data_IF_458990133080
#
_entry.id   IF_458990133080
#
_cell.length_a   1.000
_cell.length_b   1.000
_cell.length_c   1.000
_cell.angle_alpha   90.00
_cell.angle_beta   90.00
_cell.angle_gamma   90.00
#
_symmetry.space_group_name_H-M   'P 1'
#
loop_
_entity.id
_entity.type
_entity.pdbx_description
1 polymer ?
#
# COMPACT_ATOMS: atom_id res chain seq x y z
N UNK A 1 40.90 21.12 36.72
CA UNK A 1 40.13 21.77 35.94
C UNK A 1 38.93 20.44 35.59
N UNK A 2 37.86 21.06 35.39
CA UNK A 2 36.42 20.23 36.33
C UNK A 2 35.76 19.54 35.13
N UNK A 3 35.75 18.40 35.07
CA UNK A 3 34.13 17.37 34.88
C UNK A 3 33.05 18.54 35.40
N UNK A 4 32.59 19.43 34.24
CA UNK A 4 30.49 19.76 34.40
C UNK A 4 30.46 20.06 33.40
N UNK A 5 29.43 19.18 32.62
CA UNK A 5 28.41 19.92 31.55
C UNK A 5 27.81 18.76 30.52
N UNK A 6 27.42 18.33 31.54
CA UNK A 6 26.05 17.04 30.62
C UNK A 6 24.83 17.16 31.97
N UNK A 7 24.33 17.81 31.66
CA UNK A 7 22.34 17.41 32.18
C UNK A 7 21.67 18.94 32.37
N UNK A 8 21.05 19.24 31.40
CA UNK A 8 20.46 19.52 31.37
C UNK A 8 19.32 20.18 30.53
N UNK A 9 18.60 19.22 29.58
CA UNK A 9 17.41 19.61 28.91
C UNK A 9 16.55 18.62 27.75
N UNK A 10 15.97 18.07 28.93
CA UNK A 10 15.06 16.70 28.73
C UNK A 10 14.06 17.03 29.75
N UNK A 11 13.08 17.58 29.80
CA UNK A 11 11.60 17.87 30.43
C UNK A 11 10.93 18.91 30.24
N UNK A 12 9.77 18.56 29.34
CA UNK A 12 8.87 19.37 28.99
C UNK A 12 8.26 18.90 27.72
N UNK A 13 7.41 18.20 27.59
CA UNK A 13 6.09 18.21 27.10
C UNK A 13 5.17 17.02 27.24
N UNK A 14 4.80 16.84 28.77
CA UNK A 14 3.99 15.44 28.92
C UNK A 14 2.59 16.46 28.96
N UNK A 15 1.21 16.32 28.73
CA UNK A 15 -0.19 16.18 28.93
C UNK A 15 -1.42 16.83 27.56
N UNK A 16 -1.79 15.75 26.74
CA UNK A 16 -3.05 15.99 26.48
C UNK A 16 -3.35 14.89 25.73
N UNK A 17 -3.45 13.57 26.15
CA UNK A 17 -4.08 12.29 25.52
C UNK A 17 -4.77 11.95 26.46
N UNK A 18 -6.74 12.00 25.92
CA UNK A 18 -7.64 11.22 26.79
C UNK A 18 -7.47 9.81 26.61
N UNK A 19 -8.19 9.26 27.59
CA UNK A 19 -8.34 7.38 27.23
C UNK A 19 -9.51 7.73 26.52
N UNK A 20 -9.29 6.86 25.23
CA UNK A 20 -10.54 5.67 24.84
C UNK A 20 -10.85 4.78 25.76
N UNK A 21 -11.63 4.20 26.76
CA UNK A 21 -11.49 3.04 27.23
C UNK A 21 -12.96 2.36 25.45
N UNK A 22 -12.65 0.79 25.61
CA UNK A 22 -12.98 -0.05 24.58
C UNK A 22 -14.39 -0.98 25.97
N UNK A 23 -15.51 -0.63 25.42
CA UNK A 23 -16.81 -1.26 26.12
C UNK A 23 -16.47 -2.68 26.32
N UNK A 24 -16.61 -3.00 27.47
CA UNK A 24 -16.69 -4.67 28.06
C UNK A 24 -17.89 -5.49 27.54
N UNK A 25 -17.42 -6.33 26.71
CA UNK A 25 -18.42 -7.13 26.02
C UNK A 25 -18.17 -8.82 26.25
N UNK A 26 -17.84 -8.87 27.94
CA UNK A 26 -18.02 -10.39 28.68
C UNK A 26 -19.35 -10.50 28.94
N UNK A 27 -20.34 -11.07 27.83
CA UNK A 27 -21.55 -12.12 27.81
C UNK A 27 -22.13 -12.60 26.94
N UNK A 28 -21.14 -13.03 25.27
CA UNK A 28 -22.03 -13.63 24.61
C UNK A 28 -20.49 -14.92 23.99
N UNK A 29 -20.18 -15.41 24.94
CA UNK A 29 -19.25 -16.89 24.67
C UNK A 29 -20.22 -18.03 24.89
N UNK A 30 -21.01 -18.22 25.86
CA UNK A 30 -21.90 -19.77 26.15
C UNK A 30 -22.44 -20.36 24.77
N UNK A 31 -22.98 -19.56 23.99
CA UNK A 31 -24.01 -20.20 22.78
C UNK A 31 -23.37 -20.54 21.49
N UNK A 32 -22.44 -20.47 21.34
CA UNK A 32 -21.65 -20.55 20.00
C UNK A 32 -21.05 -22.08 19.78
N UNK A 33 -20.98 -22.79 20.74
CA UNK A 33 -19.93 -24.29 20.26
C UNK A 33 -20.77 -25.47 19.95
N UNK A 34 -21.56 -25.17 20.32
CA UNK A 34 -22.70 -26.49 20.04
C UNK A 34 -23.24 -26.26 18.18
N UNK A 35 -23.00 -25.20 17.42
CA UNK A 35 -23.74 -25.02 16.22
C UNK A 35 -22.74 -25.40 14.97
N UNK A 36 -21.43 -25.01 15.13
CA UNK A 36 -20.24 -24.75 14.28
C UNK A 36 -20.14 -26.56 13.60
N UNK A 37 -20.14 -27.74 14.30
CA UNK A 37 -20.08 -28.98 13.48
C UNK A 37 -21.15 -29.06 12.24
N UNK A 38 -22.10 -28.71 12.79
CA UNK A 38 -23.02 -29.22 11.62
C UNK A 38 -23.05 -27.76 10.05
N UNK A 39 -22.40 -26.57 10.06
CA UNK A 39 -22.12 -25.83 9.29
C UNK A 39 -20.42 -26.26 8.43
N UNK A 40 -19.85 -27.11 9.08
CA UNK A 40 -18.53 -27.26 8.28
C UNK A 40 -18.77 -28.48 7.31
N UNK A 41 -19.23 -29.75 7.67
CA UNK A 41 -19.82 -30.18 6.62
C UNK A 41 -20.54 -30.25 5.82
N UNK A 42 -21.93 -28.86 5.68
CA UNK A 42 -22.28 -28.28 5.09
C UNK A 42 -21.44 -27.55 4.18
N UNK A 43 -20.74 -27.31 4.41
CA UNK A 43 -20.03 -26.20 3.40
C UNK A 43 -18.50 -26.59 2.80
N UNK A 44 -18.47 -27.72 2.67
CA UNK A 44 -17.18 -29.03 2.34
C UNK A 44 -18.15 -29.85 1.63
N UNK A 45 -19.33 -29.77 1.33
CA UNK A 45 -19.88 -30.44 0.47
C UNK A 45 -20.28 -29.51 -0.67
N UNK A 46 -20.91 -27.96 -0.18
CA UNK A 46 -21.00 -27.28 -1.27
C UNK A 46 -19.55 -26.62 -1.69
N UNK A 47 -18.39 -27.09 -1.10
CA UNK A 47 -17.49 -26.75 -1.95
C UNK A 47 -17.17 -28.03 -3.10
N UNK A 48 -17.10 -28.92 -2.59
CA UNK A 48 -17.20 -30.02 -3.74
C UNK A 48 -18.26 -30.26 -4.88
N UNK A 49 -19.13 -29.59 -4.38
CA UNK A 49 -20.37 -29.29 -6.32
C UNK A 49 -20.12 -28.01 -6.61
N UNK A 50 -18.99 -27.43 -6.32
CA UNK A 50 -19.03 -26.38 -7.27
C UNK A 50 -17.46 -26.45 -8.01
N UNK A 51 -16.23 -27.22 -7.03
CA UNK A 51 -15.40 -27.21 -8.73
C UNK A 51 -15.42 -28.11 -9.47
N UNK A 52 -16.45 -28.69 -9.72
CA UNK A 52 -16.88 -29.35 -11.06
C UNK A 52 -17.61 -28.88 -11.97
N UNK A 53 -17.94 -27.08 -11.43
CA UNK A 53 -19.00 -25.90 -12.69
C UNK A 53 -17.62 -25.39 -12.81
N UNK A 54 -16.29 -24.63 -12.46
CA UNK A 54 -15.66 -23.57 -13.46
C UNK A 54 -14.97 -24.09 -14.87
N UNK A 55 -15.36 -23.26 -15.44
CA UNK A 55 -14.59 -23.42 -16.85
C UNK A 55 -13.30 -23.20 -16.99
N UNK A 56 -12.74 -23.67 -17.72
CA UNK A 56 -11.51 -23.42 -17.52
C UNK A 56 -10.93 -21.92 -17.72
N UNK A 57 -12.06 -21.08 -18.27
CA UNK A 57 -12.14 -19.58 -18.61
C UNK A 57 -12.01 -18.61 -17.19
N UNK A 58 -12.79 -19.33 -16.15
CA UNK A 58 -13.05 -18.75 -14.83
C UNK A 58 -11.76 -19.01 -14.43
N UNK A 59 -10.93 -20.09 -14.62
CA UNK A 59 -9.34 -20.50 -13.66
C UNK A 59 -8.63 -19.24 -14.22
N UNK A 60 -8.54 -19.05 -15.68
CA UNK A 60 -7.85 -18.19 -16.26
C UNK A 60 -7.63 -17.01 -16.06
N UNK A 61 -8.62 -16.51 -16.01
CA UNK A 61 -9.56 -15.18 -15.00
C UNK A 61 -8.94 -15.13 -13.84
N UNK A 62 -9.13 -15.63 -13.16
CA UNK A 62 -8.28 -15.73 -11.55
C UNK A 62 -7.39 -15.11 -11.32
N UNK A 63 -6.54 -16.32 -11.74
CA UNK A 63 -5.20 -16.46 -12.45
C UNK A 63 -4.89 -15.02 -12.40
N UNK A 64 -4.76 -14.16 -13.94
CA UNK A 64 -4.72 -13.07 -13.94
C UNK A 64 -5.26 -11.92 -13.21
N UNK A 65 -6.39 -11.87 -12.71
CA UNK A 65 -7.07 -11.22 -11.08
C UNK A 65 -5.49 -11.52 -10.27
N UNK A 66 -5.01 -12.58 -9.99
CA UNK A 66 -4.07 -12.99 -8.77
C UNK A 66 -2.77 -12.32 -9.25
N UNK A 67 -2.71 -12.16 -10.72
CA UNK A 67 -0.93 -11.89 -11.00
C UNK A 67 -1.27 -10.02 -11.05
N UNK A 68 -2.20 -9.78 -11.28
CA UNK A 68 -2.33 -8.44 -10.78
C UNK A 68 -2.52 -7.86 -9.66
N UNK A 69 -2.80 -8.42 -8.73
CA UNK A 69 -3.08 -8.25 -7.20
C UNK A 69 -1.74 -8.28 -6.29
N UNK A 70 -0.92 -9.35 -6.63
CA UNK A 70 0.56 -9.44 -6.56
C UNK A 70 1.41 -8.87 -7.45
N UNK A 71 1.59 -7.96 -8.22
CA UNK A 71 2.42 -7.31 -9.03
C UNK A 71 2.82 -6.30 -8.70
N UNK A 72 3.93 -6.37 -8.47
CA UNK A 72 5.12 -5.78 -8.03
C UNK A 72 5.37 -3.91 -8.07
N UNK A 73 5.14 -4.28 -9.82
CA UNK A 73 5.10 -3.02 -10.42
C UNK A 73 3.60 -2.00 -9.60
N UNK A 74 2.64 -2.52 -9.84
CA UNK A 74 1.84 -1.73 -9.27
C UNK A 74 1.77 -1.24 -7.28
N UNK A 75 2.09 -2.70 -6.94
CA UNK A 75 2.58 -2.40 -4.95
C UNK A 75 3.59 -1.20 -5.33
N UNK A 76 4.69 -1.18 -5.86
CA UNK A 76 5.56 0.09 -5.79
C UNK A 76 5.05 1.69 -6.49
N UNK A 77 4.31 1.21 -7.44
CA UNK A 77 3.32 2.79 -7.67
C UNK A 77 2.26 3.67 -6.17
N UNK A 78 1.61 2.25 -5.79
CA UNK A 78 0.93 2.37 -4.44
C UNK A 78 1.39 3.28 -3.74
N UNK A 79 2.53 2.28 -3.56
CA UNK A 79 3.44 3.47 -1.93
C UNK A 79 4.25 4.52 -2.21
N UNK A 80 4.26 4.90 -3.83
CA UNK A 80 4.90 5.90 -4.12
C UNK A 80 3.51 7.08 -4.18
N UNK A 81 2.72 6.79 -4.30
CA UNK A 81 1.51 7.11 -4.01
C UNK A 81 1.18 7.95 -2.84
N UNK A 82 0.92 6.82 -2.06
CA UNK A 82 1.06 7.22 -0.49
C UNK A 82 2.31 7.91 0.17
N UNK A 83 3.67 7.68 -0.37
CA UNK A 83 4.70 8.27 0.42
C UNK A 83 4.74 9.74 0.14
N UNK A 84 4.05 10.02 -1.35
CA UNK A 84 3.91 11.53 -1.50
C UNK A 84 2.91 12.01 -1.35
N UNK A 85 2.03 11.89 -1.04
CA UNK A 85 0.52 12.15 -0.36
C UNK A 85 1.01 12.86 1.32
N UNK A 86 1.58 11.73 2.08
CA UNK A 86 2.66 11.94 3.22
C UNK A 86 3.37 13.10 2.87
N UNK A 87 4.58 13.21 2.05
CA UNK A 87 5.05 14.43 2.44
C UNK A 87 4.37 15.99 1.44
N UNK A 88 3.07 15.96 1.35
CA UNK A 88 2.17 16.33 1.10
C UNK A 88 1.52 17.11 1.89
N UNK A 89 1.32 16.43 3.07
CA UNK A 89 0.58 16.51 4.40
C UNK A 89 1.53 17.32 5.29
N UNK A 90 2.53 16.96 5.33
CA UNK A 90 3.98 17.75 5.99
C UNK A 90 4.10 18.78 5.65
N UNK A 91 4.04 18.79 4.37
CA UNK A 91 4.26 20.56 3.72
C UNK A 91 2.85 21.16 3.41
N UNK A 92 1.66 20.97 4.42
CA UNK A 92 0.50 21.13 4.71
C UNK A 92 -0.43 21.34 3.40
N UNK A 93 0.17 20.91 2.30
CA UNK A 93 -0.96 20.62 1.20
C UNK A 93 -1.71 19.30 1.29
N UNK A 94 -2.81 19.59 2.14
CA UNK A 94 -3.93 18.54 2.25
C UNK A 94 -5.07 18.23 0.94
N UNK A 95 -4.85 19.53 0.39
CA UNK A 95 -5.59 19.79 -1.06
C UNK A 95 -5.14 18.88 -1.93
N UNK A 96 -4.18 18.82 -2.29
CA UNK A 96 -3.88 18.10 -3.22
C UNK A 96 -3.74 16.70 -3.10
N UNK A 97 -3.87 15.94 -1.78
CA UNK A 97 -3.62 15.10 -1.31
C UNK A 97 -5.13 14.32 -0.79
N UNK A 98 -6.23 15.11 -0.88
CA UNK A 98 -7.74 14.77 -0.94
C UNK A 98 -8.03 14.81 -2.09
N UNK A 99 -7.48 15.71 -3.41
CA UNK A 99 -7.63 15.72 -5.37
C UNK A 99 -6.50 14.19 -5.29
N UNK A 100 -5.84 13.79 -4.62
CA UNK A 100 -5.17 12.21 -5.77
C UNK A 100 -6.22 10.93 -4.93
N UNK A 101 -6.81 11.46 -3.52
CA UNK A 101 -7.51 10.52 -3.56
C UNK A 101 -8.84 10.32 -4.46
N UNK A 102 -9.42 11.55 -4.15
CA UNK A 102 -10.45 11.48 -5.45
C UNK A 102 -9.81 10.84 -6.56
N UNK A 103 -8.82 11.62 -7.04
CA UNK A 103 -8.70 11.42 -8.88
C UNK A 103 -8.32 9.52 -9.15
N UNK A 104 -7.57 8.90 -8.04
CA UNK A 104 -7.70 7.24 -7.49
C UNK A 104 -8.84 6.64 -6.97
N UNK A 105 -9.66 7.09 -6.93
CA UNK A 105 -11.03 6.82 -6.46
C UNK A 105 -10.76 5.64 -4.78
N UNK A 106 -9.73 6.07 -4.27
CA UNK A 106 -9.06 5.23 -3.23
C UNK A 106 -9.54 5.88 -1.68
N UNK A 107 -10.85 6.28 -0.67
CA UNK A 107 -10.75 6.96 -0.19
C UNK A 107 -9.66 6.65 1.17
N UNK A 108 -9.21 7.69 2.19
CA UNK A 108 -8.10 7.44 2.89
C UNK A 108 -6.86 6.51 2.97
N UNK A 109 -6.40 6.77 1.48
CA UNK A 109 -5.29 5.96 0.73
C UNK A 109 -3.87 6.41 1.78
N UNK A 110 -4.01 7.72 2.35
CA UNK A 110 -2.64 7.82 3.43
C UNK A 110 -2.93 6.55 4.46
N UNK A 111 -4.17 6.39 5.13
CA UNK A 111 -4.23 5.22 6.33
C UNK A 111 -3.94 4.19 6.05
N UNK A 112 -4.53 3.73 4.99
CA UNK A 112 -4.63 2.45 4.02
C UNK A 112 -3.56 1.91 4.23
N UNK A 113 -2.95 0.65 5.37
CA UNK A 113 -2.18 0.14 5.01
C UNK A 113 -2.40 -1.56 5.04
N UNK A 114 -2.35 -2.07 3.57
CA UNK A 114 -2.66 -3.10 2.61
C UNK A 114 -1.97 -3.14 1.85
N UNK A 115 -2.03 -4.48 0.41
CA UNK A 115 -1.81 -4.71 -0.74
C UNK A 115 -3.10 -3.92 -1.19
N UNK A 116 -3.03 -4.18 -2.94
CA UNK A 116 -4.37 -3.54 -3.82
C UNK A 116 -5.08 -2.39 -3.39
N UNK A 117 -4.91 -1.15 -3.36
CA UNK A 117 -5.59 0.05 -2.32
C UNK A 117 -6.53 0.44 -4.13
N UNK A 118 -5.66 0.04 -5.07
CA UNK A 118 -5.67 0.64 -6.55
C UNK A 118 -7.11 -0.07 -7.24
N UNK A 119 -8.06 0.61 -7.82
CA UNK A 119 -8.87 0.16 -9.05
C UNK A 119 -8.13 -0.71 -9.95
N UNK A 120 -7.55 -1.43 -10.03
CA UNK A 120 -6.89 -2.21 -10.79
C UNK A 120 -8.46 -2.61 -12.18
N UNK A 121 -9.41 -2.20 -12.33
CA UNK A 121 -10.20 -2.62 -13.53
C UNK A 121 -10.00 -0.89 -14.40
N UNK A 122 -9.46 0.16 -13.24
CA UNK A 122 -9.09 1.21 -14.59
C UNK A 122 -8.02 1.40 -14.58
N UNK A 123 -7.15 0.95 -13.75
CA UNK A 123 -5.49 1.51 -14.20
C UNK A 123 -4.85 -0.27 -14.39
N UNK A 124 -5.34 -0.57 -15.38
CA UNK A 124 -4.78 -2.10 -15.74
C UNK A 124 -3.13 -2.07 -15.38
N UNK A 125 -2.55 -1.06 -15.77
CA UNK A 125 -1.12 -1.05 -15.80
C UNK A 125 -0.69 -0.37 -14.85
N UNK A 126 0.31 -0.28 -14.30
CA UNK A 126 1.45 0.43 -13.50
C UNK A 126 1.23 1.52 -14.07
N UNK A 127 2.01 1.57 -14.87
CA UNK A 127 1.90 3.40 -15.70
C UNK A 127 0.93 3.87 -15.98
N UNK A 128 -0.66 3.37 -15.71
CA UNK A 128 -2.36 3.62 -16.35
C UNK A 128 -2.16 4.58 -15.48
N UNK A 129 -1.79 5.10 -14.41
CA UNK A 129 -2.05 6.40 -13.52
C UNK A 129 -1.59 7.43 -13.97
N UNK A 130 -0.08 7.14 -13.95
CA UNK A 130 0.44 8.31 -14.41
C UNK A 130 0.07 9.36 -16.22
N UNK A 131 -0.15 8.26 -16.47
CA UNK A 131 -0.67 8.53 -18.42
C UNK A 131 -2.29 9.42 -17.75
N UNK A 132 -3.18 8.37 -17.08
CA UNK A 132 -4.15 9.57 -17.29
C UNK A 132 -4.10 11.01 -16.37
N UNK A 133 -3.05 10.79 -14.90
CA UNK A 133 -2.88 12.01 -14.65
C UNK A 133 -2.11 13.27 -15.45
N UNK A 134 -1.51 12.52 -16.44
CA UNK A 134 -0.55 13.52 -17.19
C UNK A 134 -1.99 14.28 -18.18
N UNK A 135 -2.91 13.75 -18.38
CA UNK A 135 -4.05 13.85 -19.19
C UNK A 135 -5.14 15.07 -18.78
N UNK A 136 -4.94 15.12 -17.06
CA UNK A 136 -6.01 15.81 -16.66
C UNK A 136 -5.72 17.55 -16.83
N UNK A 137 -6.85 18.08 -16.96
CA UNK A 137 -6.37 19.76 -16.94
C UNK A 137 -6.20 20.46 -15.82
N UNK A 138 -5.49 21.23 -15.75
CA UNK A 138 -5.36 22.26 -14.46
C UNK A 138 -6.52 22.14 -13.83
N UNK A 139 -6.72 22.58 -12.41
CA UNK A 139 -8.03 22.36 -11.72
C UNK A 139 -7.81 23.88 -10.82
N UNK A 140 -8.47 24.43 -10.53
CA UNK A 140 -8.51 25.10 -9.50
C UNK A 140 -9.92 24.84 -8.49
N UNK A 141 -9.15 24.70 -6.90
CA UNK A 141 -9.90 24.50 -5.69
C UNK A 141 -10.01 25.42 -4.93
N UNK A 142 -11.41 25.53 -4.58
CA UNK A 142 -11.56 27.36 -4.38
C UNK A 142 -11.90 26.18 -2.33
N UNK A 143 -10.84 27.15 -1.41
CA UNK A 143 -11.03 26.55 0.21
C UNK A 143 -11.13 27.42 0.98
N UNK A 144 -12.51 27.43 1.40
CA UNK A 144 -12.96 28.24 2.53
C UNK A 144 -12.20 28.30 3.80
N UNK A 145 -11.53 28.69 3.91
CA UNK A 145 -10.74 28.88 5.34
C UNK A 145 -11.21 30.02 6.24
N UNK A 146 -11.44 29.62 7.38
CA UNK A 146 -11.94 30.55 8.62
C UNK A 146 -10.38 31.02 9.02
N UNK A 147 -10.57 32.87 8.93
CA UNK A 147 -9.68 33.26 9.22
C UNK A 147 -9.37 33.12 10.86
N UNK A 148 -8.19 32.63 10.92
CA UNK A 148 -8.09 32.23 12.70
C UNK A 148 -7.88 33.81 13.68
N UNK A 149 -8.65 34.15 14.28
CA UNK A 149 -8.75 34.94 14.63
C UNK A 149 -7.49 34.59 15.67
N UNK A 150 -6.22 35.48 15.38
CA UNK A 150 -4.78 35.14 15.58
C UNK A 150 -4.30 35.06 17.18
N UNK A 151 -4.16 33.81 18.07
CA UNK A 151 -3.90 34.05 19.34
C UNK A 151 -2.60 34.69 19.88
N UNK A 152 -2.63 36.18 19.27
CA UNK A 152 -1.32 36.68 19.44
C UNK A 152 -1.91 38.64 20.39
N UNK A 153 -2.75 38.64 19.97
CA UNK A 153 -2.99 40.14 20.67
C UNK A 153 -4.83 40.09 21.21
N UNK A 154 -4.39 39.04 22.29
CA UNK A 154 -5.81 39.47 23.59
C UNK A 154 -4.94 41.13 24.19
N UNK A 155 -4.44 41.70 24.04
CA UNK A 155 -3.96 42.85 24.46
C UNK A 155 -5.09 44.25 24.05
N UNK A 156 -5.90 43.85 23.16
CA UNK A 156 -7.24 44.82 23.10
C UNK A 156 -8.45 44.37 22.52
N UNK A 157 -8.60 43.65 23.64
CA UNK A 157 -10.28 43.64 23.53
C UNK A 157 -11.58 44.89 23.58
N UNK A 158 -11.32 44.75 22.47
CA UNK A 158 -12.17 46.54 21.33
C UNK A 158 -12.41 46.64 20.86
N UNK A 159 -12.79 45.05 20.18
CA UNK A 159 -13.99 45.06 19.16
C UNK A 159 -15.41 44.16 20.10
N UNK A 160 -16.44 45.65 19.38
CA UNK A 160 -17.48 45.51 20.12
C UNK A 160 -18.48 44.13 19.77
N UNK A 161 -18.64 43.25 20.97
CA UNK A 161 -19.48 41.93 20.67
C UNK A 161 -20.75 42.01 19.43
N UNK A 162 -21.55 43.25 19.84
CA UNK A 162 -22.60 43.79 18.85
C UNK A 162 -22.12 44.36 17.40
N UNK A 163 -20.96 44.26 16.85
CA UNK A 163 -20.70 44.47 15.63
C UNK A 163 -21.41 43.74 14.16
N UNK A 164 -22.54 44.67 13.99
CA UNK A 164 -23.31 43.77 12.65
C UNK A 164 -22.13 43.82 12.12
N UNK A 165 -21.67 44.63 11.49
CA UNK A 165 -20.46 44.44 9.90
C UNK A 165 -19.87 43.64 10.18
N UNK A 166 -19.37 42.67 11.13
CA UNK A 166 -18.17 41.99 11.42
C UNK A 166 -18.88 40.31 11.39
N UNK A 167 -20.18 39.94 10.98
CA UNK A 167 -20.63 38.82 10.94
C UNK A 167 -20.74 38.08 9.82
N UNK A 168 -19.69 38.72 8.78
CA UNK A 168 -19.66 37.89 7.43
C UNK A 168 -18.42 37.67 6.98
N UNK A 169 -17.39 38.46 7.57
CA UNK A 169 -15.95 38.50 7.27
C UNK A 169 -14.90 37.31 7.62
N UNK A 170 -15.64 36.23 8.35
CA UNK A 170 -14.73 35.20 8.59
C UNK A 170 -14.32 34.44 7.68
N UNK A 171 -14.58 33.82 6.38
CA UNK A 171 -14.13 32.94 5.85
C UNK A 171 -13.48 34.04 4.88
N UNK A 172 -12.25 33.49 4.33
CA UNK A 172 -11.58 33.92 3.03
C UNK A 172 -12.00 32.18 2.40
N UNK A 173 -11.66 32.90 1.06
CA UNK A 173 -11.60 32.15 -0.03
C UNK A 173 -10.26 31.89 -0.43
N UNK A 174 -9.55 30.74 -0.57
CA UNK A 174 -8.33 30.38 -1.24
C UNK A 174 -8.61 29.34 -2.49
N UNK A 175 -7.95 30.34 -3.23
CA UNK A 175 -7.89 29.30 -4.77
C UNK A 175 -6.25 28.62 -4.58
N UNK A 176 -6.88 26.95 -4.85
CA UNK A 176 -5.51 26.34 -4.75
C UNK A 176 -5.36 25.61 -6.46
N UNK A 177 -4.31 26.25 -7.01
CA UNK A 177 -4.43 25.39 -8.41
C UNK A 177 -3.15 24.23 -8.19
N UNK A 178 -4.24 22.96 -8.78
CA UNK A 178 -3.67 21.83 -8.65
C UNK A 178 -3.52 21.84 -10.48
N UNK A 179 -2.09 21.39 -10.60
CA UNK A 179 -1.54 21.21 -11.78
C UNK A 179 -0.86 19.56 -12.41
N UNK A 180 -1.87 18.53 -12.14
CA UNK A 180 -1.61 17.70 -12.62
C UNK A 180 -0.91 16.73 -13.16
N UNK A 181 -0.44 17.23 -13.99
CA UNK A 181 0.86 16.94 -15.17
C UNK A 181 2.17 17.34 -13.85
N UNK A 182 2.28 18.48 -13.64
CA UNK A 182 3.18 18.77 -12.48
C UNK A 182 3.75 17.14 -11.47
N UNK A 183 2.77 17.08 -11.22
CA UNK A 183 2.90 15.96 -9.84
C UNK A 183 3.32 14.47 -10.31
N UNK A 184 3.14 14.41 -12.10
CA UNK A 184 3.71 12.98 -12.23
C UNK A 184 5.11 12.68 -12.16
N UNK A 185 6.36 14.06 -12.13
CA UNK A 185 7.35 13.99 -12.28
C UNK A 185 7.91 13.47 -10.30
N UNK A 186 7.33 14.43 -9.82
CA UNK A 186 7.04 14.54 -8.44
C UNK A 186 6.73 12.98 -8.18
N UNK A 187 5.89 12.27 -8.22
CA UNK A 187 5.81 10.95 -8.13
C UNK A 187 6.41 10.07 -8.52
N UNK A 188 7.24 10.58 -9.90
CA UNK A 188 7.93 9.09 -10.30
C UNK A 188 9.54 9.37 -9.55
N UNK A 189 9.96 10.15 -8.95
CA UNK A 189 10.98 10.36 -8.22
C UNK A 189 10.84 9.52 -6.78
N UNK A 190 9.96 9.94 -6.00
CA UNK A 190 9.01 9.41 -4.83
C UNK A 190 9.43 7.89 -5.11
N UNK A 191 8.93 7.56 -6.52
CA UNK A 191 9.38 5.59 -7.26
C UNK A 191 9.89 5.36 -7.28
N UNK A 192 10.97 6.26 -8.13
CA UNK A 192 12.75 5.59 -8.30
C UNK A 192 13.06 5.59 -6.59
N UNK A 193 13.20 6.49 -5.48
CA UNK A 193 13.60 6.06 -4.19
C UNK A 193 13.16 4.79 -3.69
N UNK A 194 11.39 4.87 -3.60
CA UNK A 194 11.29 3.44 -3.01
C UNK A 194 11.82 2.26 -3.72
N UNK A 195 11.65 2.30 -5.00
CA UNK A 195 12.27 0.97 -5.88
C UNK A 195 13.88 0.57 -5.37
N UNK A 196 14.61 1.80 -5.01
CA UNK A 196 15.80 1.29 -4.83
C UNK A 196 15.88 0.61 -2.84
N UNK A 197 14.79 1.58 -2.23
CA UNK A 197 14.64 0.80 -1.00
C UNK A 197 14.13 -0.49 -1.28
N UNK A 198 13.34 -1.29 -1.66
CA UNK A 198 12.59 -2.60 -1.91
C UNK A 198 13.29 -3.05 -2.48
N UNK A 199 14.42 -2.98 -3.31
CA UNK A 199 15.70 -3.88 -3.79
C UNK A 199 16.48 -4.08 -2.84
N UNK A 200 16.97 -3.28 -2.06
CA UNK A 200 17.94 -4.10 -0.45
C UNK A 200 16.55 -4.84 0.19
N UNK A 201 15.41 -4.25 0.75
CA UNK A 201 14.19 -5.05 1.22
C UNK A 201 14.42 -6.28 0.97
N UNK A 202 14.10 -6.15 -0.28
CA UNK A 202 13.62 -7.60 -0.42
C UNK A 202 15.02 -8.86 -0.82
N UNK A 203 16.86 -8.44 -0.48
CA UNK A 203 17.75 -9.13 0.07
C UNK A 203 17.25 -9.62 1.14
N UNK A 204 16.65 -8.59 2.52
CA UNK A 204 16.57 -8.78 3.52
C UNK A 204 15.71 -9.79 4.27
N UNK A 205 14.65 -9.33 3.83
CA UNK A 205 13.40 -10.61 3.56
C UNK A 205 13.63 -12.07 2.99
N UNK A 206 14.96 -12.23 2.29
CA UNK A 206 14.99 -13.58 1.90
C UNK A 206 16.20 -13.97 2.98
N UNK A 207 17.20 -13.28 3.44
CA UNK A 207 17.74 -13.82 4.50
C UNK A 207 17.05 -13.53 5.49
N UNK A 208 15.78 -12.83 6.03
CA UNK A 208 14.59 -13.63 7.22
C UNK A 208 13.60 -14.90 6.63
N UNK A 209 13.65 -15.24 5.64
CA UNK A 209 13.09 -16.51 5.03
C UNK A 209 14.06 -17.46 5.87
N UNK A 210 15.13 -17.44 5.19
CA UNK A 210 16.24 -18.86 6.07
C UNK A 210 15.93 -18.77 7.10
N UNK A 211 16.11 -17.50 7.65
CA UNK A 211 16.46 -17.87 9.85
C UNK A 211 14.64 -18.21 9.82
N UNK A 212 13.34 -18.05 9.42
CA UNK A 212 12.33 -18.62 10.02
C UNK A 212 12.39 -20.05 10.34
N UNK A 213 12.79 -20.99 9.20
CA UNK A 213 13.10 -22.28 9.28
C UNK A 213 14.02 -22.85 10.28
N UNK A 214 15.45 -22.29 10.75
CA UNK A 214 16.07 -22.51 11.35
C UNK A 214 16.01 -22.15 13.02
N UNK A 215 14.75 -20.89 13.14
CA UNK A 215 14.49 -20.47 14.66
C UNK A 215 13.23 -21.37 14.72
N UNK A 216 13.06 -22.22 13.94
CA UNK A 216 11.58 -23.19 14.14
C UNK A 216 12.64 -24.37 14.68
N UNK A 217 13.40 -24.85 13.77
CA UNK A 217 14.23 -26.09 14.10
C UNK A 217 14.91 -26.00 15.86
N UNK A 218 15.67 -24.67 16.08
CA UNK A 218 16.35 -24.15 16.88
C UNK A 218 15.01 -24.65 18.47
N UNK A 219 14.38 -24.24 17.86
CA UNK A 219 12.76 -24.20 19.29
C UNK A 219 12.12 -25.55 19.47
N UNK A 220 12.05 -26.38 18.49
CA UNK A 220 12.03 -28.13 18.88
C UNK A 220 12.62 -28.10 19.68
N UNK A 221 13.85 -28.13 19.06
CA UNK A 221 15.31 -28.80 19.67
C UNK A 221 15.12 -28.67 21.17
N UNK A 222 15.07 -27.41 22.22
CA UNK A 222 15.12 -26.39 22.71
C UNK A 222 14.16 -27.00 23.81
N UNK A 223 12.60 -27.25 23.43
CA UNK A 223 11.13 -27.79 23.86
C UNK A 223 11.81 -29.49 24.32
N UNK A 224 12.24 -30.26 23.31
CA UNK A 224 12.75 -31.47 23.83
C UNK A 224 13.52 -31.72 24.76
N UNK A 225 14.46 -30.69 24.62
CA UNK A 225 15.56 -30.77 26.02
C UNK A 225 15.74 -30.01 27.27
N UNK A 226 14.80 -28.82 27.13
CA UNK A 226 14.26 -28.60 28.41
C UNK A 226 12.90 -27.95 28.94
N UNK A 227 12.12 -28.75 27.74
CA UNK A 227 10.77 -28.82 28.04
C UNK A 227 10.34 -27.21 28.19
N UNK A 228 10.95 -26.01 28.20
CA UNK A 228 10.55 -24.66 27.92
C UNK A 228 10.28 -24.55 27.00
N UNK A 229 8.79 -24.40 26.71
CA UNK A 229 7.82 -23.70 25.79
C UNK A 229 8.06 -22.04 25.67
N UNK A 230 8.94 -21.81 24.88
CA UNK A 230 9.32 -19.83 24.63
C UNK A 230 7.38 -19.74 24.20
N UNK A 231 6.80 -18.71 24.58
CA UNK A 231 5.48 -17.92 24.41
C UNK A 231 6.07 -17.33 22.96
N UNK A 232 5.45 -17.33 22.08
CA UNK A 232 5.87 -16.87 20.64
C UNK A 232 6.28 -17.86 19.85
N UNK A 233 6.00 -18.08 18.68
CA UNK A 233 6.35 -18.75 17.42
C UNK A 233 7.74 -18.34 16.60
N UNK A 234 7.62 -16.91 16.88
CA UNK A 234 8.21 -16.17 16.07
C UNK A 234 8.99 -15.23 16.65
N UNK A 235 10.50 -14.81 16.62
CA UNK A 235 11.09 -13.51 17.20
C UNK A 235 10.98 -12.21 16.05
N UNK A 236 9.37 -12.05 16.52
CA UNK A 236 8.93 -10.06 16.04
C UNK A 236 10.24 -9.60 15.95
N UNK A 237 10.92 -9.44 17.29
CA UNK A 237 11.70 -8.68 17.43
C UNK A 237 13.25 -8.64 16.29
N UNK A 238 13.31 -9.98 15.98
CA UNK A 238 13.96 -9.99 14.32
C UNK A 238 13.63 -9.08 13.40
N UNK A 239 12.69 -9.11 13.05
CA UNK A 239 11.58 -8.44 11.92
C UNK A 239 11.79 -6.74 11.62
N UNK A 240 11.42 -6.52 13.30
CA UNK A 240 11.62 -5.36 13.94
C UNK A 240 13.42 -4.68 13.64
N UNK A 241 14.30 -5.56 13.96
CA UNK A 241 15.61 -5.16 14.05
C UNK A 241 16.16 -5.00 12.86
N UNK A 242 15.92 -5.80 11.55
CA UNK A 242 16.09 -5.98 10.47
C UNK A 242 15.19 -4.26 9.82
N UNK A 243 13.98 -3.90 10.23
CA UNK A 243 13.44 -3.33 9.82
C UNK A 243 14.59 -1.48 10.45
N UNK A 244 14.52 -1.65 11.51
CA UNK A 244 15.47 -0.88 12.15
C UNK A 244 17.18 -0.73 11.64
N UNK A 245 18.05 -1.15 11.23
CA UNK A 245 19.04 -1.64 10.22
C UNK A 245 19.15 -0.97 9.98
N UNK A 246 18.32 -1.07 8.71
CA UNK A 246 17.41 -0.34 7.72
C UNK A 246 17.76 1.46 7.74
N UNK A 247 17.74 1.96 9.39
CA UNK A 247 17.66 3.26 9.34
C UNK A 247 19.40 3.54 9.61
N UNK A 248 20.25 2.78 8.88
CA UNK A 248 21.83 3.00 8.90
C UNK A 248 22.56 3.21 7.48
N UNK A 249 21.38 3.26 6.93
CA UNK A 249 22.10 2.91 4.95
C UNK A 249 22.51 4.85 4.80
N UNK A 250 22.95 4.65 3.72
CA UNK A 250 23.69 5.94 3.39
C UNK A 250 22.58 6.73 2.93
N UNK A 251 21.29 6.39 2.53
CA UNK A 251 20.46 7.24 1.96
C UNK A 251 19.00 7.63 2.81
N UNK A 252 18.67 8.75 3.08
CA UNK A 252 17.55 9.05 4.09
C UNK A 252 16.26 8.40 3.32
N UNK A 253 15.95 7.57 4.66
CA UNK A 253 14.85 6.56 4.11
C UNK A 253 13.39 7.17 3.50
N UNK A 254 12.56 6.60 3.13
CA UNK A 254 11.32 7.01 2.41
C UNK A 254 10.61 7.20 3.80
N UNK A 255 9.45 8.06 4.01
CA UNK A 255 8.72 8.75 5.09
C UNK A 255 7.75 7.36 5.71
N UNK A 256 7.14 6.45 4.89
CA UNK A 256 6.26 5.26 5.20
C UNK A 256 7.31 3.78 4.77
N UNK A 257 8.35 3.54 5.26
CA UNK A 257 9.24 2.83 4.05
C UNK A 257 9.16 1.72 5.60
N UNK A 258 9.17 1.74 6.57
CA UNK A 258 8.37 0.59 7.69
C UNK A 258 7.08 -0.29 7.39
N UNK A 259 6.51 0.94 7.02
CA UNK A 259 4.99 0.00 6.39
C UNK A 259 5.08 -0.53 5.14
N UNK A 260 6.20 0.12 4.08
CA UNK A 260 6.32 -0.54 2.49
C UNK A 260 6.98 -2.15 2.87
N UNK A 261 7.89 -2.13 3.95
CA UNK A 261 8.55 -3.48 4.37
C UNK A 261 7.69 -4.62 4.55
N UNK A 262 7.18 -4.03 5.50
CA UNK A 262 5.91 -4.95 6.00
C UNK A 262 5.40 -5.50 5.01
N UNK A 263 4.50 -4.77 4.23
CA UNK A 263 3.89 -5.07 3.33
C UNK A 263 4.32 -5.60 1.87
N UNK A 264 5.66 -5.57 1.61
CA UNK A 264 6.18 -6.10 0.98
C UNK A 264 6.55 -7.97 1.34
N UNK A 265 6.84 -7.93 2.69
CA UNK A 265 7.06 -9.54 3.31
C UNK A 265 5.53 -9.94 3.03
N UNK A 266 4.32 -9.33 3.12
CA UNK A 266 2.91 -9.89 2.82
C UNK A 266 2.56 -10.19 1.61
N UNK A 267 3.11 -9.08 0.82
CA UNK A 267 3.10 -9.19 -0.97
C UNK A 267 3.65 -10.56 -1.19
N UNK A 268 5.09 -11.07 -1.08
CA UNK A 268 6.11 -11.76 -1.49
C UNK A 268 5.37 -13.31 -0.70
N UNK A 269 4.52 -13.21 0.60
CA UNK A 269 4.27 -14.45 1.17
C UNK A 269 3.10 -14.42 0.05
N UNK A 270 2.16 -14.18 -0.45
CA UNK A 270 1.18 -13.61 -0.88
C UNK A 270 1.51 -14.62 -2.54
N UNK A 271 2.07 -13.89 -2.84
CA UNK A 271 2.44 -14.42 -4.89
C UNK A 271 3.02 -15.74 -4.40
N UNK A 272 4.01 -16.14 -3.25
CA UNK A 272 4.42 -17.38 -2.81
C UNK A 272 3.53 -18.55 -2.50
N UNK A 273 2.36 -18.47 -1.91
CA UNK A 273 1.16 -19.37 -1.19
C UNK A 273 0.55 -19.44 -3.04
N UNK A 274 0.26 -18.59 -3.89
CA UNK A 274 -0.13 -18.88 -5.27
C UNK A 274 0.37 -19.55 -5.76
N UNK A 275 2.14 -19.35 -6.21
CA UNK A 275 2.90 -20.27 -6.75
C UNK A 275 2.79 -22.02 -6.27
N UNK A 276 3.11 -22.17 -5.17
CA UNK A 276 2.95 -23.33 -4.72
C UNK A 276 1.79 -23.95 -4.85
N UNK A 277 0.46 -23.04 -4.66
CA UNK A 277 -0.60 -24.15 -4.97
C UNK A 277 -0.86 -24.13 -6.33
N UNK A 278 -0.16 -23.77 -7.54
CA UNK A 278 -0.09 -23.85 -8.98
C UNK A 278 0.93 -25.20 -8.88
N UNK A 279 1.92 -25.10 -8.19
CA UNK A 279 2.28 -26.68 -8.66
C UNK A 279 1.94 -27.59 -7.68
N UNK A 280 1.22 -27.44 -6.65
CA UNK A 280 0.44 -28.59 -5.75
C UNK A 280 -0.77 -29.16 -6.35
N UNK A 281 -0.85 -28.65 -7.44
CA UNK A 281 -2.34 -29.03 -8.18
C UNK A 281 -2.64 -30.23 -9.01
N UNK A 282 -1.60 -30.33 -9.59
CA UNK A 282 -1.05 -31.48 -10.13
C UNK A 282 -0.74 -33.00 -9.55
N UNK A 283 0.56 -32.09 -8.63
CA UNK A 283 1.50 -33.24 -7.97
C UNK A 283 0.48 -33.86 -6.91
N UNK A 284 0.77 -32.70 -5.62
CA UNK A 284 0.21 -33.15 -4.47
C UNK A 284 -1.29 -32.11 -4.17
N UNK A 285 -2.39 -33.23 -4.96
CA UNK A 285 -3.77 -32.52 -4.46
C UNK A 285 -4.05 -32.71 -3.37
N UNK A 286 -4.28 -33.62 -2.05
CA UNK A 286 -4.64 -33.41 -0.78
C UNK A 286 -3.62 -32.75 0.25
N UNK A 287 -2.43 -31.95 -0.49
CA UNK A 287 -1.50 -30.39 0.31
C UNK A 287 -2.39 -29.71 -0.09
N UNK A 288 -2.81 -29.71 -1.57
CA UNK A 288 -3.01 -28.62 -2.51
C UNK A 288 -4.41 -28.02 -1.54
N UNK A 289 -5.38 -29.16 -1.66
CA UNK A 289 -6.97 -28.64 -1.19
C UNK A 289 -6.48 -27.97 0.32
N UNK A 290 -5.53 -28.84 0.88
CA UNK A 290 -5.79 -28.61 2.38
C UNK A 290 -5.02 -27.20 2.54
N UNK A 291 -3.77 -26.63 1.58
CA UNK A 291 -3.35 -25.54 1.67
C UNK A 291 -4.42 -24.38 1.12
N UNK A 292 -4.98 -24.99 -0.07
CA UNK A 292 -5.97 -23.89 -0.08
C UNK A 292 -7.34 -23.05 0.53
N UNK A 293 -7.69 -24.06 1.51
CA UNK A 293 -8.61 -24.44 2.79
C UNK A 293 -7.89 -23.40 3.43
N UNK A 294 -7.17 -23.81 4.11
CA UNK A 294 -6.11 -23.20 5.23
C UNK A 294 -5.90 -20.95 4.93
N UNK A 295 -5.19 -21.08 3.36
CA UNK A 295 -5.03 -19.69 3.00
C UNK A 295 -6.68 -18.96 2.63
N UNK A 296 -7.61 -19.53 1.86
CA UNK A 296 -8.77 -19.17 1.91
C UNK A 296 -9.97 -18.73 2.75
N UNK A 297 -9.71 -19.51 4.03
CA UNK A 297 -10.02 -19.27 5.44
C UNK A 297 -9.81 -17.78 6.15
N UNK A 298 -8.86 -17.61 5.32
CA UNK A 298 -7.47 -16.06 6.31
C UNK A 298 -7.27 -15.46 5.23
N UNK A 299 -7.75 -15.25 3.81
CA UNK A 299 -7.38 -13.84 2.96
C UNK A 299 -8.06 -12.93 3.08
N UNK A 300 -9.42 -12.96 3.98
CA UNK A 300 -9.98 -11.74 3.83
C UNK A 300 -9.05 -11.01 5.47
N UNK A 301 -9.48 -11.85 6.47
CA UNK A 301 -8.17 -10.74 7.34
C UNK A 301 -6.76 -10.55 7.45
N UNK A 302 -6.21 -11.45 6.89
CA UNK A 302 -4.53 -11.26 6.60
C UNK A 302 -4.05 -10.92 5.38
N UNK A 303 -4.67 -11.19 4.18
CA UNK A 303 -4.06 -10.50 2.90
C UNK A 303 -4.70 -9.36 2.38
N UNK A 304 -6.43 -9.12 2.77
CA UNK A 304 -7.18 -8.25 2.02
C UNK A 304 -7.43 -6.88 3.14
N UNK A 305 -7.80 -5.51 2.48
CA UNK A 305 -8.01 -4.16 3.99
C UNK A 305 -7.04 -3.65 4.32
N UNK A 306 -7.36 -2.90 4.85
CA UNK A 306 -6.09 -2.06 6.40
C UNK A 306 -6.12 -3.13 7.21
N UNK A 307 -4.94 -3.61 7.31
CA UNK A 307 -4.84 -4.38 8.65
C UNK A 307 -3.36 -3.47 9.36
N UNK A 308 -3.18 -4.42 10.51
CA UNK A 308 -2.51 -4.20 11.43
C UNK A 308 -0.99 -4.49 10.65
N UNK A 309 0.64 -4.25 11.18
CA UNK A 309 1.49 -4.86 10.75
C UNK A 309 1.74 -6.31 11.56
N UNK A 310 2.76 -6.97 10.91
CA UNK A 310 3.31 -8.15 11.47
C UNK A 310 2.30 -9.28 10.04
N UNK A 311 1.43 -9.01 9.68
CA UNK A 311 0.55 -9.90 9.17
C UNK A 311 1.07 -11.17 8.52
N UNK A 312 2.05 -11.27 7.98
CA UNK A 312 2.81 -12.08 7.14
C UNK A 312 3.57 -12.79 8.58
N UNK A 313 3.88 -12.62 9.03
CA UNK A 313 4.35 -13.19 10.65
C UNK A 313 3.27 -14.21 11.20
N UNK A 314 1.68 -13.41 11.52
CA UNK A 314 0.96 -14.10 11.83
C UNK A 314 0.39 -15.25 11.23
N UNK A 315 0.20 -14.99 9.95
CA UNK A 315 -0.02 -16.45 9.19
C UNK A 315 0.83 -17.33 9.20
N UNK A 316 2.36 -16.75 9.09
CA UNK A 316 3.42 -18.04 9.09
C UNK A 316 3.41 -18.89 10.34
N UNK A 317 3.15 -17.99 11.09
CA UNK A 317 2.90 -18.51 13.30
C UNK A 317 1.89 -19.66 13.05
N UNK A 318 0.36 -19.11 12.42
CA UNK A 318 -0.75 -19.92 12.62
C UNK A 318 -0.41 -21.39 11.88
N UNK A 319 0.65 -21.35 10.18
CA UNK A 319 0.78 -21.94 9.44
C UNK A 319 1.33 -23.21 10.28
N UNK A 320 2.53 -22.72 11.19
CA UNK A 320 3.53 -23.86 11.88
C UNK A 320 2.35 -24.27 12.93
N UNK A 321 1.15 -23.85 13.63
CA UNK A 321 0.89 -24.06 14.64
C UNK A 321 -0.21 -24.99 14.04
N UNK A 322 -0.77 -25.06 12.90
CA UNK A 322 -1.36 -25.73 12.41
C UNK A 322 -1.07 -27.39 12.56
N UNK A 323 0.27 -27.77 12.38
CA UNK A 323 0.64 -28.86 13.10
C UNK A 323 0.09 -30.11 11.40
N UNK A 324 0.90 -31.18 11.87
CA UNK A 324 0.90 -32.41 11.00
C UNK A 324 -1.00 -32.70 10.93
N UNK A 325 -1.73 -32.73 9.82
CA UNK A 325 -3.11 -33.01 9.94
C UNK A 325 -3.42 -34.78 8.84
N UNK A 326 -4.41 -34.94 9.48
CA UNK A 326 -5.33 -36.04 8.40
C UNK A 326 -6.42 -35.68 7.68
N UNK A 327 -6.01 -35.54 6.54
CA UNK A 327 -7.33 -35.75 5.51
C UNK A 327 -7.74 -36.22 4.64
N UNK A 328 -9.43 -36.77 4.55
CA UNK A 328 -9.40 -37.70 3.03
C UNK A 328 -9.12 -39.23 3.17
N UNK A 329 -9.35 -39.60 4.42
CA UNK A 329 -9.24 -41.41 4.03
C UNK A 329 -7.42 -41.60 4.69
N UNK A 330 -7.25 -41.59 5.69
CA UNK A 330 -5.87 -41.83 6.32
C UNK A 330 -4.62 -41.06 5.52
N UNK A 331 -4.76 -40.14 4.63
CA UNK A 331 -3.62 -39.75 4.23
C UNK A 331 -3.00 -38.03 5.21
N UNK A 332 -1.75 -38.64 5.77
CA UNK A 332 -1.04 -37.29 6.39
C UNK A 332 -0.58 -36.18 5.51
N UNK A 333 -0.70 -34.90 6.10
CA UNK A 333 -0.58 -33.65 5.24
C UNK A 333 0.92 -33.00 5.95
N UNK A 334 2.05 -33.25 5.89
CA UNK A 334 2.88 -32.84 6.49
C UNK A 334 3.11 -30.78 6.13
N UNK A 335 2.55 -30.40 6.97
CA UNK A 335 2.73 -28.93 7.16
C UNK A 335 3.93 -28.49 6.97
N UNK A 336 4.80 -29.10 7.60
CA UNK A 336 6.36 -28.26 7.87
C UNK A 336 6.95 -28.28 6.39
N UNK A 337 6.98 -29.41 5.56
CA UNK A 337 7.21 -29.64 3.86
C UNK A 337 6.39 -28.39 3.28
N UNK A 338 5.14 -28.29 3.65
CA UNK A 338 4.36 -26.90 3.19
C UNK A 338 4.77 -25.25 3.29
N UNK A 339 5.41 -25.54 4.48
CA UNK A 339 5.34 -23.84 5.07
C UNK A 339 7.29 -24.42 4.01
N UNK A 340 8.11 -24.74 4.33
CA UNK A 340 9.17 -25.03 3.46
C UNK A 340 8.96 -24.47 2.24
N UNK A 341 8.39 -25.39 1.24
CA UNK A 341 7.87 -25.08 0.14
C UNK A 341 7.57 -23.65 -0.26
N UNK A 342 6.95 -23.41 0.69
CA UNK A 342 6.59 -21.83 0.36
C UNK A 342 7.42 -20.72 0.72
N UNK A 343 8.67 -21.01 2.05
CA UNK A 343 9.52 -19.96 2.16
C UNK A 343 10.47 -20.09 0.68
N UNK A 344 10.88 -21.23 0.39
CA UNK A 344 11.87 -21.42 -0.82
C UNK A 344 10.99 -20.78 -1.73
N UNK A 345 9.88 -20.95 -2.09
CA UNK A 345 9.22 -20.03 -3.24
C UNK A 345 8.98 -18.77 -3.09
N UNK A 346 8.96 -18.04 -1.79
CA UNK A 346 9.31 -16.70 -1.34
C UNK A 346 10.80 -16.24 -1.90
N UNK A 347 11.44 -16.86 -1.07
CA UNK A 347 12.75 -16.29 -1.60
C UNK A 347 13.07 -16.25 -3.61
N UNK A 348 12.73 -16.94 -4.04
CA UNK A 348 12.85 -16.51 -5.20
C UNK A 348 12.12 -15.87 -5.84
N UNK A 349 10.71 -15.51 -6.03
CA UNK A 349 9.70 -14.36 -6.03
C UNK A 349 10.46 -13.14 -5.16
N UNK A 350 11.55 -12.93 -4.34
CA UNK A 350 11.88 -11.93 -3.83
C UNK A 350 13.20 -11.91 -5.25
N UNK A 351 13.76 -12.66 -5.59
CA UNK A 351 14.76 -12.77 -6.53
C UNK A 351 14.25 -12.01 -7.71
N UNK A 352 12.87 -12.60 -8.26
CA UNK A 352 12.67 -11.79 -9.44
C UNK A 352 12.05 -10.75 -9.07
N UNK A 353 11.58 -10.30 -8.21
CA UNK A 353 11.12 -8.72 -8.01
C UNK A 353 12.11 -7.73 -7.50
N UNK A 354 13.62 -8.41 -7.61
CA UNK A 354 14.52 -7.31 -7.18
C UNK A 354 15.00 -7.31 -8.47
N UNK A 355 15.12 -7.91 -9.54
CA UNK A 355 15.60 -7.14 -10.82
C UNK A 355 14.45 -6.44 -11.37
N UNK A 356 13.35 -6.66 -11.58
CA UNK A 356 11.85 -6.10 -12.06
C UNK A 356 11.98 -4.51 -11.14
N UNK A 357 12.29 -4.68 -9.78
CA UNK A 357 12.37 -2.89 -8.95
C UNK A 357 13.94 -2.55 -9.63
N UNK A 358 14.64 -3.23 -9.74
CA UNK A 358 16.51 -2.49 -10.26
C UNK A 358 16.20 -2.20 -11.46
N UNK A 359 15.24 -2.65 -12.59
CA UNK A 359 14.89 -2.11 -13.85
C UNK A 359 14.12 -1.24 -14.11
N UNK A 360 13.51 -0.46 -12.54
CA UNK A 360 12.26 0.60 -12.95
C UNK A 360 12.61 1.60 -13.36
N UNK A 361 14.30 2.01 -12.85
CA UNK A 361 14.58 3.57 -13.57
C UNK A 361 14.81 3.37 -15.22
N UNK A 362 14.50 2.23 -15.89
CA UNK A 362 14.38 2.31 -17.45
C UNK A 362 12.85 2.19 -17.92
N UNK A 363 12.25 1.91 -16.58
CA UNK A 363 10.53 1.67 -17.56
C UNK A 363 10.37 3.84 -17.29
N UNK A 364 10.70 4.21 -16.39
CA UNK A 364 10.51 5.38 -15.89
C UNK A 364 11.05 6.72 -16.89
N UNK A 365 12.36 6.13 -17.49
CA UNK A 365 12.60 6.75 -18.89
C UNK A 365 11.75 6.37 -20.17
N UNK A 366 11.26 5.57 -20.39
CA UNK A 366 10.32 5.01 -21.63
C UNK A 366 8.96 6.07 -20.92
N UNK A 367 8.29 5.75 -19.95
CA UNK A 367 7.64 6.65 -19.99
C UNK A 367 7.68 8.55 -19.46
N UNK A 368 8.66 8.99 -19.15
CA UNK A 368 9.11 10.17 -19.21
C UNK A 368 9.34 10.11 -20.93
N UNK A 369 9.96 9.82 -21.90
CA UNK A 369 9.71 10.02 -23.26
C UNK A 369 8.41 10.11 -23.93
N UNK A 370 7.66 9.29 -23.02
CA UNK A 370 5.94 9.02 -23.96
C UNK A 370 5.58 10.78 -23.50
N UNK A 371 5.63 11.14 -22.12
CA UNK A 371 5.03 12.30 -21.49
C UNK A 371 5.67 13.72 -22.57
N UNK A 372 6.85 14.13 -22.63
CA UNK A 372 7.44 14.84 -23.57
C UNK A 372 6.90 14.30 -25.04
N UNK A 373 6.73 13.26 -25.45
CA UNK A 373 6.37 13.30 -27.10
C UNK A 373 4.61 13.82 -26.64
N UNK A 374 3.56 13.94 -25.53
CA UNK A 374 3.00 13.94 -26.03
C UNK A 374 2.48 15.70 -25.20
N UNK A 375 3.79 16.66 -24.77
CA UNK A 375 3.57 17.94 -24.46
C UNK A 375 3.69 18.80 -25.51
N UNK A 376 4.70 17.71 -26.54
CA UNK A 376 5.37 18.38 -28.03
C UNK A 376 4.12 18.34 -28.88
N UNK A 377 3.51 17.66 -28.54
CA UNK A 377 1.98 17.78 -29.89
C UNK A 377 1.35 18.83 -29.09
N UNK A 378 1.42 18.84 -28.17
CA UNK A 378 0.01 19.53 -27.67
C UNK A 378 0.64 21.16 -27.60
N UNK A 379 1.71 21.76 -27.95
CA UNK A 379 2.53 22.89 -28.44
C UNK A 379 2.19 23.33 -29.81
N UNK A 380 1.99 22.04 -30.58
CA UNK A 380 2.22 22.21 -32.07
C UNK A 380 0.67 22.40 -32.75
N UNK A 381 -0.38 22.10 -31.68
CA UNK A 381 -1.63 22.27 -31.78
C UNK A 381 -2.40 23.87 -31.05
N UNK A 382 -1.77 24.50 -30.36
CA UNK A 382 -2.25 25.72 -29.96
C UNK A 382 -1.24 26.41 -30.98
N UNK A 383 -0.08 26.24 -31.89
CA UNK A 383 0.26 27.11 -32.69
C UNK A 383 -0.28 27.17 -33.57
N UNK A 384 -0.61 25.91 -34.25
CA UNK A 384 -1.73 26.02 -35.41
C UNK A 384 -3.05 26.81 -35.13
N UNK A 385 -3.56 26.65 -34.20
CA UNK A 385 -5.01 27.48 -34.42
C UNK A 385 -4.46 28.65 -34.08
N UNK A 386 -3.30 29.51 -33.08
CA UNK A 386 -3.54 30.56 -33.53
C UNK A 386 -3.10 31.61 -34.89
N UNK A 387 -2.79 30.62 -36.29
CA UNK A 387 -1.23 31.25 -37.35
C UNK A 387 -3.29 31.35 -38.50
N UNK A 388 -4.33 30.69 -37.97
CA UNK A 388 -5.58 30.68 -39.05
C UNK A 388 -6.49 31.65 -38.69
N UNK A 389 -6.45 32.51 -37.71
CA UNK A 389 -7.08 33.56 -37.33
C UNK A 389 -6.99 34.73 -37.73
N UNK A 390 -6.02 35.66 -38.70
CA UNK A 390 -5.67 36.78 -38.73
C UNK A 390 -5.59 37.05 -40.43
N UNK A 391 -6.18 36.08 -41.05
CA UNK A 391 -5.98 36.38 -42.43
C UNK A 391 -7.33 37.06 -43.69
N UNK A 392 -8.32 37.63 -42.48
CA UNK A 392 -9.64 37.95 -43.26
C UNK A 392 -9.83 39.16 -42.56
N UNK A 393 -9.26 40.08 -43.01
CA UNK A 393 -9.02 42.21 -43.00
C UNK A 393 -9.39 42.16 -44.41
N UNK A 394 -10.62 42.26 -44.93
CA UNK A 394 -11.17 42.74 -45.72
C UNK A 394 -10.65 44.22 -46.64
N UNK A 395 -9.99 44.03 -47.17
CA UNK A 395 -9.63 45.21 -48.16
C UNK A 395 -10.27 45.99 -49.33
N UNK A 396 -11.56 45.29 -49.09
CA UNK A 396 -12.29 45.84 -50.17
C UNK A 396 -13.36 46.27 -50.06
N UNK A 397 -13.33 48.05 -49.25
CA UNK A 397 -14.36 48.75 -48.88
C UNK A 397 -13.49 51.15 -48.60
N UNK A 398 -12.28 50.95 -49.73
CA UNK A 398 -11.69 52.44 -49.84
C UNK A 398 -11.54 52.69 -51.31
N UNK A 399 -12.29 53.08 -52.34
CA UNK A 399 -11.86 53.65 -53.40
C UNK A 399 -13.21 54.10 -54.13
N UNK A 400 -13.92 54.88 -53.71
CA UNK A 400 -14.97 55.44 -54.92
C UNK A 400 -15.46 56.98 -54.19
N UNK A 401 -15.21 58.02 -55.11
CA UNK A 401 -15.56 59.80 -55.10
C UNK A 401 -15.05 60.30 -54.26
N UNK A 402 -14.20 61.07 -55.37
CA UNK A 402 -14.05 62.21 -55.03
C UNK A 402 -14.27 62.96 -57.03
N UNK A 403 -15.21 63.54 -57.20
CA UNK A 403 -15.94 64.63 -58.02
C UNK A 403 -15.55 66.17 -57.81
#
# INVERSE_FOLDING_TARGET
>A
MNLSFVLTFFLGQLLLAAPFAPPSGLDILNSRVTNRKNTKAARITQMKAVDDKYSDDDTEKAILHNLQRTCIKQFLSQRAFQSFMFLLADLRDVHTSDWLERFLDTPSLLQFHGTGAFNMTRFETWDSYFLELQKHPKEKIIVQARRSQAHGRRLFNSGSKNNPYLQNDFLTEIEIDIDPPSLVPRIIAVREQIAKELSVDADLIRIHSDQILQSYHDRVLDEEEFGVVKEGNFDRTASTLLANSIANLEFKPSPIRRGTFDLLELLSLHESIHRVLRAYKDEKQVEFDWLRNFFVERVERIFDGAGGYYRADDFVDELFDAGPSITGGDKLVDTLQIIKDILEMRSLVLVEWKEIVDATSSDHIDLKRSLLSQESKSWSDEEGISRVSTSTIDDNEVFGAFE
#
